data_IF_241338263344
#
_entry.id   IF_241338263344
#
_cell.length_a   1.000
_cell.length_b   1.000
_cell.length_c   1.000
_cell.angle_alpha   90.00
_cell.angle_beta   90.00
_cell.angle_gamma   90.00
#
_symmetry.space_group_name_H-M   'P 1'
#
loop_
_entity.id
_entity.type
_entity.pdbx_description
1 polymer ?
#
# COMPACT_ATOMS: atom_id res chain seq x y z
N UNK A 1 22.72 -1.05 32.08
CA UNK A 1 22.87 -2.41 31.40
C UNK A 1 21.62 -2.21 30.15
N UNK A 2 21.75 -1.96 28.94
CA UNK A 2 21.38 -1.07 27.73
C UNK A 2 21.57 -2.38 26.78
N UNK A 3 20.64 -3.07 26.75
CA UNK A 3 20.46 -4.26 25.46
C UNK A 3 20.08 -3.58 24.03
N UNK A 4 21.02 -3.00 23.60
CA UNK A 4 20.29 -1.76 22.35
C UNK A 4 19.98 -3.73 21.51
N UNK A 5 18.57 -3.57 20.80
CA UNK A 5 18.21 -4.55 19.92
C UNK A 5 19.16 -4.44 18.40
N UNK A 6 20.16 -5.33 18.18
CA UNK A 6 20.56 -5.81 17.23
C UNK A 6 19.32 -6.16 16.20
N UNK A 7 19.02 -5.10 15.19
CA UNK A 7 17.94 -5.55 14.39
C UNK A 7 18.98 -6.65 13.51
N UNK A 8 18.57 -7.88 13.07
CA UNK A 8 19.44 -8.56 12.14
C UNK A 8 19.52 -8.23 11.22
N UNK A 9 20.49 -7.85 10.64
CA UNK A 9 20.58 -7.66 8.83
C UNK A 9 20.39 -9.11 8.51
N UNK A 10 19.71 -9.47 8.50
CA UNK A 10 19.17 -10.74 7.06
C UNK A 10 19.96 -9.65 5.64
N UNK A 11 21.04 -10.30 5.09
CA UNK A 11 21.60 -10.32 4.09
C UNK A 11 20.18 -11.35 3.28
N UNK A 12 19.15 -10.43 3.08
CA UNK A 12 17.90 -11.01 2.01
C UNK A 12 18.55 -10.17 0.34
N UNK A 13 19.54 -10.69 0.03
CA UNK A 13 18.86 -10.24 -1.67
C UNK A 13 17.76 -10.58 -2.16
N UNK A 14 16.75 -9.94 -1.23
CA UNK A 14 15.75 -10.34 -2.19
C UNK A 14 15.74 -9.74 -3.14
N UNK A 15 15.32 -10.16 -4.23
CA UNK A 15 15.15 -9.08 -5.83
C UNK A 15 13.43 -8.51 -5.26
N UNK A 16 13.53 -7.29 -4.29
CA UNK A 16 12.42 -7.23 -4.17
C UNK A 16 12.24 -5.85 -5.09
N UNK A 17 10.70 -5.58 -5.99
CA UNK A 17 10.74 -5.36 -6.72
C UNK A 17 10.54 -3.59 -5.80
N UNK A 18 11.54 -2.83 -6.28
CA UNK A 18 11.53 -0.85 -5.96
C UNK A 18 10.06 -0.45 -5.36
N UNK A 19 10.16 0.30 -4.38
CA UNK A 19 8.89 1.38 -4.03
C UNK A 19 8.33 1.63 -5.39
N UNK A 20 9.08 2.33 -6.26
CA UNK A 20 9.58 3.37 -7.04
C UNK A 20 8.69 2.57 -8.10
N UNK A 21 8.65 1.13 -8.48
CA UNK A 21 7.90 0.43 -9.13
C UNK A 21 6.92 -0.10 -9.33
N UNK A 22 6.21 -0.02 -7.37
CA UNK A 22 4.94 0.02 -7.44
C UNK A 22 3.80 0.44 -7.62
N UNK A 23 2.72 -0.40 -8.67
CA UNK A 23 1.79 0.63 -8.91
C UNK A 23 0.42 0.47 -8.36
N UNK A 24 0.06 1.44 -8.18
CA UNK A 24 -1.42 1.36 -7.45
C UNK A 24 -2.37 1.36 -8.21
N UNK A 25 -2.28 1.74 -9.33
CA UNK A 25 -3.69 1.24 -10.77
C UNK A 25 -2.73 1.21 -11.67
N UNK A 26 -3.78 0.79 -12.97
CA UNK A 26 -3.40 1.24 -14.21
C UNK A 26 -4.68 2.19 -14.96
N UNK A 27 -4.31 2.39 -16.15
CA UNK A 27 -5.47 3.64 -16.67
C UNK A 27 -5.70 3.10 -18.01
N UNK A 28 -6.85 3.30 -19.04
CA UNK A 28 -6.93 2.94 -20.25
C UNK A 28 -6.64 4.67 -21.02
N UNK A 29 -5.75 4.10 -22.05
CA UNK A 29 -5.99 5.50 -22.58
C UNK A 29 -6.67 5.45 -24.17
N UNK A 30 -7.13 6.78 -24.80
CA UNK A 30 -7.94 6.40 -25.47
C UNK A 30 -8.22 5.98 -26.79
N UNK A 31 -6.86 5.38 -27.11
CA UNK A 31 -6.84 4.35 -27.96
C UNK A 31 -6.93 2.78 -27.73
N UNK A 32 -7.19 2.74 -26.28
CA UNK A 32 -7.74 1.51 -25.46
C UNK A 32 -6.59 0.70 -25.12
N UNK A 33 -5.50 1.14 -25.17
CA UNK A 33 -4.09 0.48 -24.71
C UNK A 33 -4.05 0.64 -23.35
N UNK A 34 -3.75 -0.36 -22.45
CA UNK A 34 -3.86 -0.53 -20.83
C UNK A 34 -2.06 -0.28 -20.46
N UNK A 35 -2.33 0.75 -19.62
CA UNK A 35 -0.91 1.11 -19.59
C UNK A 35 -0.80 1.41 -17.78
N UNK A 36 0.62 1.07 -17.49
CA UNK A 36 0.78 1.66 -16.03
C UNK A 36 0.32 2.94 -15.26
N UNK A 37 0.03 2.94 -14.54
CA UNK A 37 -0.68 4.40 -13.94
C UNK A 37 0.02 4.61 -13.05
N UNK A 38 -0.83 5.15 -11.82
CA UNK A 38 0.16 5.88 -10.65
C UNK A 38 0.78 5.15 -9.51
N UNK A 39 2.08 5.10 -8.74
CA UNK A 39 2.51 4.76 -7.35
C UNK A 39 1.67 4.56 -6.66
N UNK A 40 2.28 3.03 -5.53
CA UNK A 40 1.49 3.48 -4.31
C UNK A 40 1.74 4.36 -3.46
N UNK A 41 3.27 5.00 -3.74
CA UNK A 41 3.44 6.29 -2.68
C UNK A 41 2.75 7.48 -2.84
N UNK A 42 2.51 8.06 -4.35
CA UNK A 42 1.78 8.87 -4.86
C UNK A 42 0.46 9.02 -4.93
N UNK A 43 -0.45 7.88 -4.74
CA UNK A 43 -1.59 7.89 -4.36
C UNK A 43 -1.76 7.92 -2.98
N UNK A 44 -0.99 7.33 -2.24
CA UNK A 44 -1.46 7.45 -0.73
C UNK A 44 -0.91 8.79 -0.30
N UNK A 45 -0.06 9.38 -0.80
CA UNK A 45 0.59 11.22 -0.46
C UNK A 45 -0.47 11.74 -1.07
N UNK A 46 -1.21 11.34 -2.01
CA UNK A 46 -3.07 12.29 -2.57
C UNK A 46 -3.79 11.77 -1.55
N UNK A 47 -4.21 10.85 -1.10
CA UNK A 47 -4.80 10.63 -0.51
C UNK A 47 -4.62 11.29 1.41
N UNK A 48 -3.73 11.15 1.88
CA UNK A 48 -3.15 12.06 3.19
C UNK A 48 -3.30 13.62 2.99
N UNK A 49 -3.10 14.11 1.60
CA UNK A 49 -3.10 15.29 1.30
C UNK A 49 -4.20 15.86 1.16
N UNK A 50 -5.63 14.95 0.75
CA UNK A 50 -6.75 15.65 0.85
C UNK A 50 -7.74 15.25 1.71
N UNK A 51 -7.27 14.44 2.89
CA UNK A 51 -7.26 14.12 4.11
C UNK A 51 -7.42 15.37 4.82
N UNK A 52 -5.88 15.84 4.91
CA UNK A 52 -5.35 17.21 5.77
C UNK A 52 -6.04 18.66 5.48
N UNK A 53 -6.34 18.39 4.31
CA UNK A 53 -7.07 19.99 3.42
C UNK A 53 -8.88 19.89 3.61
N UNK A 54 -9.32 18.36 4.09
CA UNK A 54 -10.39 18.37 4.42
C UNK A 54 -10.88 18.43 6.03
N UNK A 55 -9.77 17.98 6.43
CA UNK A 55 -9.61 18.09 8.20
C UNK A 55 -9.71 19.91 8.24
N UNK A 56 -8.76 20.45 8.20
CA UNK A 56 -8.61 22.11 7.85
C UNK A 56 -10.13 22.70 7.58
N UNK A 57 -10.92 22.34 6.94
CA UNK A 57 -12.14 23.06 6.40
C UNK A 57 -13.29 22.45 7.43
N UNK A 58 -13.18 21.43 8.24
CA UNK A 58 -14.10 20.84 8.96
C UNK A 58 -14.16 21.98 10.49
N UNK A 59 -15.03 22.05 10.83
CA UNK A 59 -15.31 22.77 12.56
C UNK A 59 -14.36 22.31 13.13
N UNK A 60 -13.68 23.37 13.91
CA UNK A 60 -12.68 22.76 14.96
C UNK A 60 -12.92 21.92 15.90
N UNK A 61 -14.48 22.19 16.28
CA UNK A 61 -14.88 21.12 17.14
C UNK A 61 -15.21 20.05 16.80
N UNK A 62 -15.89 19.38 15.34
CA UNK A 62 -15.59 17.94 14.84
C UNK A 62 -14.67 17.15 15.02
N UNK A 63 -12.95 18.42 14.16
CA UNK A 63 -12.16 17.69 14.44
C UNK A 63 -11.37 17.64 15.69
N UNK A 64 -11.67 17.99 16.82
CA UNK A 64 -11.43 17.63 17.98
C UNK A 64 -12.25 16.43 18.35
N UNK A 65 -13.04 16.53 18.48
CA UNK A 65 -13.69 15.33 18.56
C UNK A 65 -13.65 13.70 17.87
N UNK A 66 -13.77 14.10 16.90
CA UNK A 66 -13.89 12.64 15.79
C UNK A 66 -12.57 12.39 15.53
N UNK A 67 -11.40 13.19 15.13
CA UNK A 67 -9.89 12.96 14.79
C UNK A 67 -9.18 13.15 14.80
N UNK A 68 -8.22 11.99 15.96
CA UNK A 68 -7.18 12.25 16.57
C UNK A 68 -6.06 12.93 15.85
N UNK A 69 -4.86 13.24 16.32
CA UNK A 69 -3.95 13.78 15.38
C UNK A 69 -3.05 12.66 14.44
N UNK A 70 -3.14 12.94 13.17
CA UNK A 70 -2.45 11.91 12.56
C UNK A 70 -3.32 11.10 11.40
N UNK A 71 -4.57 11.26 11.78
CA UNK A 71 -6.11 10.59 11.41
C UNK A 71 -5.86 10.58 9.66
N UNK A 72 -4.74 11.93 9.18
CA UNK A 72 -4.51 11.94 7.49
C UNK A 72 -3.53 11.03 7.32
N UNK A 73 -2.71 10.33 8.31
CA UNK A 73 -1.64 9.80 7.77
C UNK A 73 -2.01 8.11 7.67
N UNK A 74 -3.09 7.75 8.65
CA UNK A 74 -3.92 6.86 8.53
C UNK A 74 -4.58 6.83 7.79
N UNK A 75 -5.33 7.82 7.09
CA UNK A 75 -5.83 7.31 5.46
C UNK A 75 -5.18 7.13 4.57
N UNK A 76 -3.80 8.14 4.43
CA UNK A 76 -2.86 7.63 3.12
C UNK A 76 -2.72 6.16 3.09
N UNK A 77 -2.21 6.08 5.20
CA UNK A 77 -1.80 4.56 4.84
C UNK A 77 -2.51 3.46 3.59
N UNK A 78 -3.99 3.42 3.99
CA UNK A 78 -5.10 2.67 3.37
C UNK A 78 -4.76 1.12 2.58
N UNK A 79 -3.65 2.34 1.42
CA UNK A 79 -3.16 0.90 0.60
C UNK A 79 -1.92 0.75 0.44
N UNK A 80 -1.22 0.26 1.78
CA UNK A 80 0.08 0.14 2.02
C UNK A 80 0.53 -1.08 1.61
N UNK A 81 -0.72 -1.98 1.25
CA UNK A 81 -0.75 -3.21 1.34
C UNK A 81 -0.94 -3.80 -0.20
N UNK A 82 -0.45 -2.88 -0.95
CA UNK A 82 -0.37 -3.01 -2.40
C UNK A 82 0.74 -2.76 -2.92
N UNK A 83 1.40 -2.56 -1.79
CA UNK A 83 3.18 -3.08 -2.09
C UNK A 83 3.31 -4.32 -1.54
N UNK A 84 2.32 -5.39 -2.10
CA UNK A 84 2.71 -6.71 -1.75
C UNK A 84 2.72 -7.34 -3.41
N UNK A 85 3.81 -8.18 -3.34
CA UNK A 85 3.93 -8.97 -4.89
C UNK A 85 3.19 -9.70 -5.62
N UNK A 86 2.41 -10.26 -4.89
CA UNK A 86 0.71 -10.55 -5.60
C UNK A 86 0.04 -9.84 -6.23
N UNK A 87 -0.21 -8.58 -5.59
CA UNK A 87 -0.81 -7.14 -6.49
C UNK A 87 -0.22 -6.34 -7.23
N UNK A 88 1.00 -6.18 -7.11
CA UNK A 88 1.92 -5.86 -8.07
C UNK A 88 1.82 -6.71 -9.73
N UNK A 89 2.23 -8.65 -9.22
CA UNK A 89 1.69 -9.17 -10.51
C UNK A 89 0.38 -8.88 -10.88
N UNK A 90 -0.48 -8.78 -10.31
CA UNK A 90 -1.53 -8.62 -10.90
C UNK A 90 -2.53 -7.25 -11.97
N UNK A 91 -0.77 -6.15 -11.58
CA UNK A 91 -1.41 -4.90 -11.86
C UNK A 91 -0.18 -4.55 -12.97
N UNK A 92 0.56 -4.95 -12.98
CA UNK A 92 1.62 -5.48 -14.13
C UNK A 92 1.04 -6.07 -15.24
N UNK A 93 0.49 -7.60 -15.01
CA UNK A 93 -1.05 -8.36 -15.97
C UNK A 93 -1.86 -7.83 -16.60
N UNK A 94 -2.09 -6.33 -15.67
CA UNK A 94 -3.35 -5.69 -16.37
C UNK A 94 -3.03 -4.47 -17.52
N UNK A 95 -1.60 -4.69 -17.70
CA UNK A 95 -1.31 -3.42 -18.82
C UNK A 95 -0.97 -4.71 -20.25
N UNK A 96 -0.78 -4.19 -21.09
CA UNK A 96 -0.36 -4.66 -22.28
C UNK A 96 0.79 -4.58 -22.52
N UNK A 97 1.15 -5.45 -23.31
CA UNK A 97 2.76 -6.08 -23.38
C UNK A 97 3.65 -6.04 -22.26
N UNK A 98 3.27 -6.71 -21.35
CA UNK A 98 3.39 -7.20 -20.04
C UNK A 98 3.42 -8.71 -19.96
N UNK A 99 4.92 -9.76 -19.66
CA UNK A 99 4.50 -11.36 -19.85
C UNK A 99 4.62 -11.21 -17.96
N UNK A 100 3.72 -12.29 -17.99
CA UNK A 100 3.50 -12.81 -16.91
C UNK A 100 4.99 -13.33 -15.90
N UNK A 101 5.39 -12.51 -14.58
CA UNK A 101 6.43 -13.38 -13.99
C UNK A 101 7.51 -12.66 -14.87
N UNK A 102 8.08 -11.83 -15.36
CA UNK A 102 9.00 -11.44 -16.06
C UNK A 102 9.32 -10.50 -15.57
N UNK A 103 8.85 -9.62 -14.49
CA UNK A 103 9.64 -8.20 -13.71
C UNK A 103 10.42 -8.95 -12.73
N UNK A 104 11.85 -8.15 -12.41
CA UNK A 104 12.07 -8.83 -11.19
C UNK A 104 11.49 -8.71 -9.80
N UNK A 105 11.33 -9.38 -9.32
CA UNK A 105 10.66 -9.44 -8.13
C UNK A 105 9.60 -9.96 -7.69
N UNK A 106 8.68 -10.14 -9.07
CA UNK A 106 7.36 -10.94 -8.99
C UNK A 106 7.23 -12.04 -10.27
N UNK A 107 8.67 -13.04 -10.34
CA UNK A 107 8.65 -14.22 -11.26
C UNK A 107 8.32 -15.44 -10.33
N UNK A 108 7.75 -15.24 -9.55
CA UNK A 108 7.21 -16.47 -8.94
C UNK A 108 5.56 -16.56 -7.96
N UNK A 109 5.27 -14.79 -8.08
CA UNK A 109 4.00 -14.75 -7.44
C UNK A 109 2.75 -14.77 -8.53
N UNK A 110 1.81 -15.58 -7.28
CA UNK A 110 0.28 -15.88 -8.27
C UNK A 110 -0.48 -14.99 -7.64
N UNK A 111 -1.08 -13.64 -8.51
CA UNK A 111 -2.46 -12.77 -7.83
C UNK A 111 -3.66 -13.36 -7.88
N UNK A 112 -3.93 -14.34 -8.21
CA UNK A 112 -5.22 -15.27 -7.59
C UNK A 112 -5.18 -15.97 -6.13
N UNK A 113 -3.93 -16.18 -5.92
CA UNK A 113 -3.92 -16.00 -4.10
C UNK A 113 -4.08 -15.33 -3.25
N UNK A 114 -4.19 -13.86 -3.18
CA UNK A 114 -4.57 -12.57 -2.76
C UNK A 114 -6.21 -12.93 -2.00
N UNK A 115 -6.67 -13.24 -2.87
CA UNK A 115 -8.36 -13.99 -2.42
C UNK A 115 -8.37 -14.70 -0.68
N UNK A 116 -7.00 -15.34 -1.44
CA UNK A 116 -7.69 -16.34 0.23
C UNK A 116 -7.24 -15.84 1.47
N UNK A 117 -6.93 -13.93 1.22
CA UNK A 117 -6.17 -13.47 2.88
C UNK A 117 -7.16 -11.58 2.41
N UNK A 118 -7.97 -11.65 1.52
CA UNK A 118 -8.94 -10.44 1.47
C UNK A 118 -7.92 -9.65 0.94
N UNK A 119 -6.99 -10.08 -0.20
CA UNK A 119 -6.71 -8.75 -0.78
C UNK A 119 -5.75 -8.45 -0.57
N UNK A 120 -5.05 -7.03 -1.15
CA UNK A 120 -4.36 -5.92 -0.58
C UNK A 120 -4.92 -4.86 1.03
N UNK A 121 -6.11 -5.32 1.36
CA UNK A 121 -6.67 -4.75 2.48
C UNK A 121 -6.42 -5.52 3.85
N UNK A 122 -6.45 -7.45 3.55
CA UNK A 122 -5.64 -8.13 4.55
C UNK A 122 -4.11 -7.74 4.63
N UNK A 123 -3.14 -7.54 3.91
CA UNK A 123 -2.03 -7.27 3.54
C UNK A 123 -1.44 -6.10 4.23
N UNK A 124 -2.58 -5.00 4.02
CA UNK A 124 -2.17 -3.83 5.27
C UNK A 124 -2.38 -3.78 6.38
N UNK A 125 -3.68 -4.75 6.89
CA UNK A 125 -3.72 -5.37 8.33
C UNK A 125 -1.99 -5.98 8.55
N UNK A 126 -2.20 -6.62 8.07
CA UNK A 126 -1.01 -7.87 8.46
C UNK A 126 0.62 -6.98 8.81
N UNK A 127 0.64 -5.75 7.87
CA UNK A 127 1.37 -5.37 7.87
C UNK A 127 1.65 -4.24 9.20
N UNK A 128 0.38 -3.62 9.07
CA UNK A 128 0.08 -2.61 10.49
C UNK A 128 0.60 -3.12 11.89
N UNK A 129 -0.12 -4.91 11.88
CA UNK A 129 -0.05 -5.60 13.15
C UNK A 129 1.44 -5.85 13.05
N UNK A 130 2.15 -6.23 12.34
CA UNK A 130 3.97 -6.10 12.28
C UNK A 130 4.80 -5.58 12.62
N UNK A 131 4.21 -4.02 12.26
CA UNK A 131 4.68 -2.72 13.04
C UNK A 131 4.17 -1.97 14.25
N UNK A 132 3.03 -3.13 14.78
CA UNK A 132 2.80 -2.78 15.81
C UNK A 132 2.11 -1.12 15.97
N UNK A 133 1.63 -1.28 15.41
CA UNK A 133 0.71 0.60 14.50
C UNK A 133 -0.48 1.11 15.43
N UNK A 134 0.07 0.41 16.90
CA UNK A 134 -1.64 0.24 17.91
C UNK A 134 -3.21 -0.57 18.01
N UNK A 135 -3.56 -0.55 18.78
CA UNK A 135 -4.95 -1.79 18.36
C UNK A 135 -5.70 -1.60 17.51
N UNK A 136 -6.28 -0.23 16.92
CA UNK A 136 -7.46 0.40 16.12
C UNK A 136 -6.79 0.52 14.49
N UNK A 137 -5.45 0.83 14.27
CA UNK A 137 -5.12 0.96 12.53
C UNK A 137 -5.03 0.25 12.05
N UNK A 138 -4.37 -1.28 12.60
CA UNK A 138 -4.12 -2.37 11.66
C UNK A 138 -5.88 -3.15 10.95
N UNK A 139 -6.49 -2.89 12.00
CA UNK A 139 -7.69 -2.97 11.68
C UNK A 139 -8.40 -1.90 10.87
N UNK A 140 -8.58 -1.15 10.76
CA UNK A 140 -8.59 0.43 9.78
C UNK A 140 -7.98 0.09 8.53
N UNK A 141 -6.72 -0.15 8.93
CA UNK A 141 -5.98 -0.27 7.34
C UNK A 141 -6.58 -1.86 6.48
N UNK A 142 -7.35 -2.55 7.17
CA UNK A 142 -7.96 -4.32 6.96
C UNK A 142 -8.96 -3.93 6.46
N UNK A 143 -9.91 -2.95 6.26
CA UNK A 143 -11.26 -2.86 5.66
C UNK A 143 -11.36 -1.99 4.37
N UNK A 144 -10.33 -1.55 3.96
CA UNK A 144 -10.67 -0.89 2.56
C UNK A 144 -10.19 -1.69 1.51
#
# INVERSE_FOLDING_TARGET
MSVFNQRVKTNLCSNALPLTDCLAKTYRTISGDKLAGRQVLNHCQIVGEVARELLKRMPDWLTAELFPNGSELIAASHDIGKVSPTFQEKLYRGTDGYRNNTKPGLEKFNPETERQWGGHAGVSQAAAKYLKLGKFIPEILGQH
#
